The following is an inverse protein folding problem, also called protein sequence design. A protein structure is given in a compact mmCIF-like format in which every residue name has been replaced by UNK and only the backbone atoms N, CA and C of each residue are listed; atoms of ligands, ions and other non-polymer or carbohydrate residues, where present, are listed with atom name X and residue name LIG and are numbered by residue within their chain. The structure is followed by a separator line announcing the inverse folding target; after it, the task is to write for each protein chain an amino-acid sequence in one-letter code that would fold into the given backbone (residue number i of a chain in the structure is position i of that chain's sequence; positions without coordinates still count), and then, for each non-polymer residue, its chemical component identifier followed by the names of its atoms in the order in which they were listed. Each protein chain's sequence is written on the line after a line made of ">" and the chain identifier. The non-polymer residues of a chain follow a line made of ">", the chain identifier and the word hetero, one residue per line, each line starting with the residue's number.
data_IF_724080676236
#
_entry.id   IF_724080676236
#
_cell.length_a   1.000
_cell.length_b   1.000
_cell.length_c   1.000
_cell.angle_alpha   90.00
_cell.angle_beta   90.00
_cell.angle_gamma   90.00
#
_symmetry.space_group_name_H-M   'P 1'
#
loop_
_entity.id
_entity.type
_entity.pdbx_description
1 polymer ?
#
# COMPACT_ATOMS: atom_id res chain seq x y z
N UNK A 1 26.48 -6.11 -13.57
CA UNK A 1 25.03 -6.79 -14.69
C UNK A 1 24.47 -6.58 -14.21
N UNK A 2 23.86 -4.84 -15.14
CA UNK A 2 22.29 -4.59 -14.47
C UNK A 2 21.19 -4.92 -15.68
N UNK A 3 20.59 -5.83 -15.03
CA UNK A 3 19.16 -6.44 -15.64
C UNK A 3 18.13 -5.59 -15.00
N UNK A 4 16.82 -5.14 -15.99
CA UNK A 4 15.45 -4.66 -15.77
C UNK A 4 14.43 -5.64 -16.40
N UNK A 5 13.72 -5.25 -15.44
CA UNK A 5 12.28 -5.64 -15.71
C UNK A 5 11.51 -4.72 -16.43
N UNK A 6 11.77 -5.14 -17.91
CA UNK A 6 10.61 -3.95 -18.92
C UNK A 6 9.54 -3.94 -18.39
N UNK A 7 8.67 -4.85 -18.22
CA UNK A 7 6.99 -5.16 -18.20
C UNK A 7 6.80 -6.21 -17.11
N UNK A 8 6.26 -6.28 -16.15
CA UNK A 8 5.34 -7.90 -15.37
C UNK A 8 3.92 -7.32 -15.43
N UNK A 9 3.71 -8.25 -15.80
CA UNK A 9 2.05 -8.64 -16.16
C UNK A 9 1.39 -9.37 -15.66
N UNK A 10 0.34 -9.64 -14.56
CA UNK A 10 0.21 -11.30 -14.40
C UNK A 10 -1.30 -10.76 -13.19
N UNK A 11 -2.13 -11.71 -13.02
CA UNK A 11 -2.63 -11.61 -11.89
C UNK A 11 -2.06 -12.17 -10.64
N UNK A 12 -1.58 -11.70 -9.89
CA UNK A 12 -0.89 -12.20 -8.62
C UNK A 12 -1.39 -11.78 -7.26
N UNK A 13 -1.62 -13.42 -6.20
CA UNK A 13 -2.11 -12.93 -5.00
C UNK A 13 -1.42 -12.19 -3.99
N UNK A 14 -1.94 -11.47 -3.10
CA UNK A 14 -1.20 -11.44 -2.16
C UNK A 14 -0.50 -11.88 -1.26
N UNK A 15 0.89 -11.95 -1.26
CA UNK A 15 1.95 -13.07 -0.45
C UNK A 15 1.50 -12.98 0.87
N UNK A 16 2.23 -13.86 1.50
CA UNK A 16 1.84 -13.92 3.23
C UNK A 16 2.42 -12.77 4.16
N UNK A 17 3.21 -12.07 3.39
CA UNK A 17 3.40 -10.98 4.60
C UNK A 17 3.24 -9.48 3.63
N UNK A 18 2.04 -9.67 2.73
CA UNK A 18 1.59 -8.40 1.97
C UNK A 18 2.85 -7.82 0.97
N UNK A 19 1.90 -6.36 0.35
CA UNK A 19 3.28 -5.74 -0.53
C UNK A 19 3.02 -4.09 0.20
N UNK A 20 3.95 -3.57 0.63
CA UNK A 20 4.12 -2.26 0.86
C UNK A 20 4.35 -0.97 -0.42
N UNK A 21 3.74 -0.19 0.08
CA UNK A 21 3.93 1.12 -0.92
C UNK A 21 4.26 2.18 0.01
N UNK A 22 5.36 2.44 -0.22
CA UNK A 22 5.87 4.03 -0.03
C UNK A 22 5.25 5.08 -0.65
N UNK A 23 4.53 6.07 -0.09
CA UNK A 23 3.55 6.69 -0.78
C UNK A 23 4.40 8.54 -0.69
N UNK A 24 5.11 9.07 -1.87
CA UNK A 24 5.56 10.29 -1.68
C UNK A 24 4.63 11.27 -2.71
N UNK A 25 5.22 12.37 -2.80
CA UNK A 25 4.62 13.46 -3.67
C UNK A 25 5.75 13.57 -4.96
N UNK A 26 5.21 14.05 -5.80
CA UNK A 26 5.82 13.56 -7.44
C UNK A 26 7.15 14.12 -7.04
N UNK A 27 7.89 14.18 -8.23
CA UNK A 27 9.28 14.61 -7.74
C UNK A 27 10.15 14.32 -7.03
N UNK A 28 10.10 13.56 -5.79
CA UNK A 28 10.97 13.42 -4.86
C UNK A 28 10.59 14.17 -3.55
N UNK A 29 9.19 14.96 -3.70
CA UNK A 29 8.83 15.46 -2.78
C UNK A 29 8.72 14.80 -1.24
N UNK A 30 7.40 15.71 -0.21
CA UNK A 30 7.29 14.99 0.68
C UNK A 30 6.94 13.84 0.87
N UNK A 31 7.77 12.98 2.29
CA UNK A 31 7.18 11.22 2.38
C UNK A 31 5.48 11.70 2.89
N UNK A 32 4.29 11.31 2.46
CA UNK A 32 3.32 11.31 2.97
C UNK A 32 2.64 9.75 4.05
N UNK A 33 3.60 8.31 4.03
CA UNK A 33 3.15 7.35 4.24
C UNK A 33 3.36 6.23 3.84
N UNK A 34 3.35 5.32 4.10
CA UNK A 34 3.18 3.61 3.96
C UNK A 34 1.96 3.11 3.66
N UNK A 35 1.43 2.89 2.46
CA UNK A 35 0.81 1.80 2.64
C UNK A 35 0.69 0.02 2.15
N UNK A 36 0.09 -0.37 3.47
CA UNK A 36 0.14 -2.08 3.41
C UNK A 36 -0.80 -2.86 3.56
N UNK A 37 -0.59 -3.29 2.28
CA UNK A 37 -2.00 -3.99 1.07
C UNK A 37 -1.20 -5.77 2.07
N UNK A 38 -2.93 -6.38 2.88
CA UNK A 38 -2.73 -7.40 3.43
C UNK A 38 -3.81 -8.35 2.86
N UNK A 39 -3.95 -9.24 3.16
CA UNK A 39 -4.88 -10.13 2.55
C UNK A 39 -6.18 -9.71 3.48
N UNK A 40 -6.01 -9.39 4.31
CA UNK A 40 -7.34 -8.81 5.52
C UNK A 40 -7.69 -7.34 5.40
N UNK A 41 -6.66 -6.92 4.32
CA UNK A 41 -7.51 -5.05 3.91
C UNK A 41 -6.54 -4.48 4.03
N UNK A 42 -6.03 -3.07 4.04
CA UNK A 42 -4.96 -1.91 4.34
C UNK A 42 -4.72 -1.53 5.49
N UNK A 43 -3.67 -1.18 5.53
CA UNK A 43 -2.95 0.15 6.53
C UNK A 43 -2.20 0.95 6.40
N UNK A 44 -3.03 1.86 6.58
CA UNK A 44 -2.20 3.58 6.40
C UNK A 44 -1.37 3.83 7.57
N UNK A 45 -0.25 4.00 7.12
CA UNK A 45 0.87 4.42 8.02
C UNK A 45 1.44 6.09 7.54
N UNK A 46 0.82 6.76 8.24
CA UNK A 46 1.00 8.03 7.93
C UNK A 46 2.72 8.97 8.51
N UNK A 47 2.80 9.67 7.13
CA UNK A 47 4.51 10.58 7.98
C UNK A 47 5.60 8.55 8.38
N UNK A 48 6.06 8.69 9.44
CA UNK A 48 6.81 7.82 9.82
C UNK A 48 6.30 6.95 10.85
N UNK A 49 4.61 6.55 11.08
CA UNK A 49 4.10 6.16 11.66
C UNK A 49 4.41 4.28 11.35
N UNK A 50 4.67 3.39 12.33
CA UNK A 50 5.09 1.85 12.80
C UNK A 50 3.73 1.19 11.80
N UNK A 51 3.44 0.74 11.18
CA UNK A 51 2.59 -0.82 11.09
C UNK A 51 1.47 -0.94 12.38
N UNK A 52 2.08 -1.30 13.41
CA UNK A 52 1.26 -1.39 14.50
C UNK A 52 0.64 -0.13 15.05
N UNK A 53 0.82 0.78 14.35
CA UNK A 53 0.02 2.21 14.87
C UNK A 53 -0.47 2.93 13.85
N UNK A 54 -0.50 1.69 12.65
CA UNK A 54 -1.36 2.46 11.09
C UNK A 54 -2.66 2.62 11.45
N UNK A 55 -3.37 3.22 11.30
CA UNK A 55 -4.89 3.10 10.82
C UNK A 55 -4.90 1.77 9.95
N UNK A 56 -6.01 0.53 10.07
CA UNK A 56 -6.34 -0.57 9.31
C UNK A 56 -7.93 -0.37 9.07
N UNK A 57 -8.21 -0.64 8.08
CA UNK A 57 -9.52 -0.80 7.04
C UNK A 57 -9.16 -2.37 6.49
N UNK A 58 -10.52 -3.33 6.89
CA UNK A 58 -10.90 -4.36 5.96
C UNK A 58 -10.95 -3.91 4.80
N UNK A 59 -11.35 -4.86 3.87
CA UNK A 59 -12.05 -4.45 2.49
C UNK A 59 -12.81 -4.39 2.47
N UNK A 60 -14.01 -4.58 3.46
CA UNK A 60 -15.24 -4.17 3.31
C UNK A 60 -15.30 -2.82 3.47
N UNK A 61 -14.76 -2.17 4.91
CA UNK A 61 -14.50 -0.53 5.20
C UNK A 61 -13.76 -0.29 3.94
N UNK A 62 -13.04 -0.48 3.17
CA UNK A 62 -12.34 0.27 2.32
C UNK A 62 -13.09 0.20 1.03
N UNK A 63 -14.38 -0.67 0.78
CA UNK A 63 -15.16 -0.25 -0.28
C UNK A 63 -16.22 0.60 -0.12
N UNK A 64 -16.86 0.58 0.72
CA UNK A 64 -17.94 1.77 1.74
C UNK A 64 -17.39 2.98 1.56
N UNK A 65 -15.61 2.77 2.18
CA UNK A 65 -15.66 4.69 1.85
C UNK A 65 -15.41 5.18 0.75
N UNK A 66 -14.64 4.27 -0.17
CA UNK A 66 -14.63 4.15 -1.90
C UNK A 66 -15.79 4.54 -2.16
N UNK A 67 -16.82 4.18 -1.88
CA UNK A 67 -18.28 4.42 -2.95
C UNK A 67 -18.90 5.35 -2.06
N UNK A 68 -18.60 6.08 -1.45
CA UNK A 68 -18.97 7.39 -0.83
C UNK A 68 -19.20 8.48 -1.29
N UNK A 69 -17.92 8.49 -2.08
CA UNK A 69 -17.52 9.60 -3.23
C UNK A 69 -18.63 10.40 -3.76
#
# INVERSE_FOLDING_TARGET
>A
MDVKIKKFIGIFDIPKNGIEFQINEPKGGKHLGDLYLGKTGITWCEGRTTKKNGKHKSWKELSELMSKG
#
